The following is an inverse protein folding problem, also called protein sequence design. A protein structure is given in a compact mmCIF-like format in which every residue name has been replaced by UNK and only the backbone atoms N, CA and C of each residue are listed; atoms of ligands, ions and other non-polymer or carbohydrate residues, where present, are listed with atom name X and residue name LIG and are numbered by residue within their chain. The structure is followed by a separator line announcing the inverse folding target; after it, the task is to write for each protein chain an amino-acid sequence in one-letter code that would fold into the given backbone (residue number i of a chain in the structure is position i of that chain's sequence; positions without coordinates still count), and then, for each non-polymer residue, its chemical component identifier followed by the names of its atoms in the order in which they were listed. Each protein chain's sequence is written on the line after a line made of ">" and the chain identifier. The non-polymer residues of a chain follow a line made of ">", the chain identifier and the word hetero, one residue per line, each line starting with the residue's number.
data_IF_434314205905
#
_entry.id   IF_434314205905
#
_cell.length_a   1.000
_cell.length_b   1.000
_cell.length_c   1.000
_cell.angle_alpha   90.00
_cell.angle_beta   90.00
_cell.angle_gamma   90.00
#
_symmetry.space_group_name_H-M   'P 1'
#
loop_
_entity.id
_entity.type
_entity.pdbx_description
1 polymer ?
#
# COMPACT_ATOMS: atom_id res chain seq x y z
N UNK A 1 9.41 25.17 8.75
CA UNK A 1 10.45 24.49 8.37
C UNK A 1 9.32 23.58 7.98
N UNK A 2 8.63 23.67 6.81
CA UNK A 2 7.28 23.02 6.66
C UNK A 2 7.06 23.20 4.97
N UNK A 3 7.52 23.72 4.10
CA UNK A 3 7.64 23.59 2.40
C UNK A 3 8.71 22.29 1.86
N UNK A 4 9.32 21.63 2.27
CA UNK A 4 10.36 20.39 1.60
C UNK A 4 9.14 19.25 1.63
N UNK A 5 8.23 18.83 2.26
CA UNK A 5 7.81 17.22 1.92
C UNK A 5 6.68 17.41 1.34
N UNK A 6 6.07 18.79 1.01
CA UNK A 6 4.56 18.38 -0.18
C UNK A 6 5.25 18.39 -1.82
N UNK A 7 6.57 19.08 -2.16
CA UNK A 7 7.16 18.87 -3.84
C UNK A 7 7.40 17.25 -3.43
N UNK A 8 7.81 16.74 -3.08
CA UNK A 8 8.13 15.19 -2.69
C UNK A 8 6.99 14.12 -3.16
N UNK A 9 5.89 14.31 -2.26
CA UNK A 9 4.63 13.72 -2.32
C UNK A 9 3.89 13.85 -3.40
N UNK A 10 3.84 15.09 -4.33
CA UNK A 10 3.54 15.52 -5.24
C UNK A 10 4.22 14.87 -6.37
N UNK A 11 5.69 14.98 -6.53
CA UNK A 11 6.26 14.42 -7.91
C UNK A 11 5.79 12.91 -7.76
N UNK A 12 5.83 12.16 -6.22
CA UNK A 12 5.90 10.49 -6.57
C UNK A 12 4.40 10.70 -6.32
N UNK A 13 3.51 11.10 -6.49
CA UNK A 13 1.97 10.85 -7.11
C UNK A 13 1.94 11.04 -8.57
N UNK A 14 2.73 11.93 -9.09
CA UNK A 14 2.67 12.58 -10.84
C UNK A 14 3.36 10.95 -11.27
N UNK A 15 4.91 10.62 -10.65
CA UNK A 15 5.53 9.32 -11.42
C UNK A 15 4.70 8.01 -10.82
N UNK A 16 3.71 7.95 -9.55
CA UNK A 16 2.73 6.87 -10.02
C UNK A 16 1.39 6.95 -10.78
N UNK A 17 1.13 8.33 -11.31
CA UNK A 17 -0.25 8.59 -12.57
C UNK A 17 0.22 8.11 -13.44
N UNK A 18 1.68 8.19 -13.89
CA UNK A 18 2.51 8.57 -15.28
C UNK A 18 2.72 7.07 -15.11
N UNK A 19 3.40 6.25 -14.43
CA UNK A 19 3.59 5.03 -14.47
C UNK A 19 2.64 3.68 -14.65
N UNK A 20 1.42 4.29 -14.45
CA UNK A 20 0.01 3.97 -14.10
C UNK A 20 -0.53 3.68 -16.00
N UNK A 21 -0.54 5.11 -16.89
CA UNK A 21 -0.61 5.39 -17.89
C UNK A 21 0.26 4.47 -19.13
N UNK A 22 1.58 5.07 -18.71
CA UNK A 22 2.44 4.47 -19.29
C UNK A 22 1.97 2.40 -19.54
N UNK A 23 1.87 1.91 -18.90
CA UNK A 23 1.58 0.77 -18.86
C UNK A 23 0.01 0.17 -19.56
N UNK A 24 -0.50 1.39 -19.03
CA UNK A 24 -2.39 0.47 -19.87
C UNK A 24 -1.97 1.28 -21.49
N UNK A 25 -1.05 2.13 -21.98
CA UNK A 25 -0.99 2.50 -23.53
C UNK A 25 -0.35 1.61 -23.94
N UNK A 26 0.79 1.00 -23.43
CA UNK A 26 1.87 -0.10 -23.76
C UNK A 26 1.17 -1.23 -23.89
N UNK A 27 0.43 -1.51 -23.44
CA UNK A 27 -0.36 -2.84 -23.49
C UNK A 27 -1.90 -2.68 -24.67
N UNK A 28 -2.48 -1.28 -24.38
CA UNK A 28 -3.30 -1.15 -25.42
C UNK A 28 -2.58 -1.25 -26.89
N UNK A 29 -1.43 -0.71 -27.05
CA UNK A 29 -0.96 -0.22 -28.39
C UNK A 29 -0.76 -2.11 -28.82
N UNK A 30 -0.23 -2.82 -27.92
CA UNK A 30 0.47 -4.22 -28.34
C UNK A 30 -0.82 -4.64 -28.69
N UNK A 31 -1.58 -4.78 -27.99
CA UNK A 31 -3.50 -5.53 -28.70
C UNK A 31 -3.63 -4.54 -29.88
N UNK A 32 -3.29 -3.36 -30.00
CA UNK A 32 -3.73 -2.65 -31.20
C UNK A 32 -2.88 -3.21 -32.41
N UNK A 33 -1.54 -2.99 -32.01
CA UNK A 33 -0.49 -3.90 -33.24
C UNK A 33 -0.69 -5.08 -33.50
N UNK A 34 -1.47 -6.02 -32.38
CA UNK A 34 -1.67 -7.85 -32.85
C UNK A 34 -2.94 -7.73 -33.20
N UNK A 35 -3.74 -6.97 -32.97
CA UNK A 35 -5.51 -6.89 -33.97
C UNK A 35 -4.98 -6.53 -35.44
N UNK A 36 -4.43 -5.97 -35.89
CA UNK A 36 -3.96 -5.58 -37.50
C UNK A 36 -3.31 -6.37 -37.75
N UNK A 37 -2.63 -7.13 -37.23
CA UNK A 37 -1.34 -8.51 -37.83
C UNK A 37 -2.59 -9.89 -37.74
N UNK A 38 -3.42 -10.16 -37.26
CA UNK A 38 -4.16 -10.80 -37.30
C UNK A 38 -5.68 -10.50 -38.13
N UNK A 39 -6.35 -9.46 -38.33
CA UNK A 39 -7.10 -9.05 -39.55
C UNK A 39 -6.99 -8.94 -41.13
N UNK A 40 -5.66 -8.55 -41.52
CA UNK A 40 -5.82 -8.56 -43.03
C UNK A 40 -6.04 -9.74 -43.83
N UNK A 41 -6.83 -10.12 -43.30
CA UNK A 41 -7.37 -11.69 -44.69
C UNK A 41 -7.96 -11.12 -45.93
N UNK A 42 -8.11 -9.50 -46.46
CA UNK A 42 -9.09 -9.05 -47.05
C UNK A 42 -8.35 -8.47 -48.66
N UNK A 43 -7.14 -7.44 -48.36
CA UNK A 43 -6.89 -6.20 -49.83
C UNK A 43 -5.89 -5.72 -49.07
N UNK A 44 -4.81 -6.28 -48.27
CA UNK A 44 -3.33 -5.48 -48.45
C UNK A 44 -2.26 -6.62 -48.26
N UNK A 45 -2.38 -7.45 -49.01
CA UNK A 45 -1.72 -8.56 -49.16
C UNK A 45 0.08 -8.29 -49.17
N UNK A 46 0.56 -7.56 -49.98
CA UNK A 46 1.84 -7.21 -50.29
C UNK A 46 2.73 -6.69 -49.02
N UNK A 47 2.19 -5.55 -48.50
CA UNK A 47 2.77 -4.84 -47.29
C UNK A 47 2.58 -5.55 -46.06
N UNK A 48 1.58 -6.14 -45.79
CA UNK A 48 1.64 -6.94 -44.68
C UNK A 48 2.57 -8.20 -44.53
N UNK A 49 2.39 -8.83 -45.75
CA UNK A 49 3.79 -9.98 -46.14
C UNK A 49 5.11 -9.50 -45.69
N UNK A 50 5.47 -8.81 -46.05
CA UNK A 50 7.03 -8.46 -45.91
C UNK A 50 7.23 -7.83 -44.53
N UNK A 51 6.43 -7.37 -44.01
CA UNK A 51 6.52 -6.92 -42.23
C UNK A 51 5.73 -7.50 -41.34
N UNK A 52 5.27 -8.59 -41.51
CA UNK A 52 4.83 -9.52 -40.27
C UNK A 52 5.70 -9.55 -39.25
N UNK A 53 6.89 -9.88 -39.81
CA UNK A 53 8.12 -10.04 -38.20
C UNK A 53 8.13 -8.87 -37.81
N UNK A 54 8.43 -7.50 -38.15
CA UNK A 54 8.58 -6.15 -37.46
C UNK A 54 6.87 -6.40 -36.52
N UNK A 55 6.01 -6.02 -37.10
CA UNK A 55 5.15 -6.10 -36.24
C UNK A 55 4.83 -7.00 -34.99
N UNK A 56 5.44 -8.11 -34.87
CA UNK A 56 5.50 -9.47 -33.85
C UNK A 56 6.28 -9.32 -33.10
N UNK A 57 7.71 -8.53 -33.31
CA UNK A 57 8.67 -7.71 -32.38
C UNK A 57 8.30 -6.95 -32.10
N UNK A 58 7.79 -5.41 -32.51
CA UNK A 58 7.22 -4.79 -31.42
C UNK A 58 6.19 -4.63 -30.65
N UNK A 59 5.32 -5.79 -31.32
CA UNK A 59 3.95 -6.43 -30.22
C UNK A 59 4.84 -7.01 -28.75
N UNK A 60 5.47 -7.96 -29.08
CA UNK A 60 6.43 -8.47 -27.79
C UNK A 60 7.80 -7.23 -27.34
N UNK A 61 8.25 -6.30 -27.92
CA UNK A 61 8.91 -5.81 -27.41
C UNK A 61 8.13 -4.61 -26.32
N UNK A 62 6.66 -4.42 -26.62
CA UNK A 62 6.34 -3.05 -25.82
C UNK A 62 5.43 -3.97 -24.94
N UNK A 63 4.74 -5.78 -25.08
CA UNK A 63 4.92 -6.21 -23.80
C UNK A 63 6.27 -6.67 -22.85
N UNK A 64 6.90 -6.75 -23.19
CA UNK A 64 8.43 -6.85 -22.70
C UNK A 64 8.20 -5.74 -21.56
N UNK A 65 8.29 -4.66 -22.67
CA UNK A 65 8.24 -3.07 -21.15
C UNK A 65 6.76 -3.01 -20.38
N UNK A 66 6.16 -3.16 -20.99
CA UNK A 66 4.79 -3.13 -20.12
C UNK A 66 4.62 -4.35 -18.88
N UNK A 67 5.34 -5.18 -18.99
CA UNK A 67 5.43 -6.20 -17.95
C UNK A 67 6.73 -6.24 -16.99
N UNK A 68 7.86 -5.69 -17.38
CA UNK A 68 9.22 -5.97 -17.02
C UNK A 68 9.46 -4.51 -16.04
N UNK A 69 8.96 -3.12 -16.11
CA UNK A 69 8.99 -2.41 -15.64
C UNK A 69 7.96 -2.13 -14.76
N UNK A 70 7.04 -2.91 -14.37
CA UNK A 70 6.00 -2.83 -13.42
C UNK A 70 6.59 -3.99 -12.25
N UNK A 71 6.77 -5.21 -12.84
CA UNK A 71 8.21 -6.26 -11.90
C UNK A 71 8.81 -5.69 -11.50
N UNK A 72 9.88 -5.04 -12.39
CA UNK A 72 11.20 -4.32 -11.56
C UNK A 72 10.93 -3.52 -10.57
N UNK A 73 9.60 -2.60 -10.38
CA UNK A 73 8.85 -1.59 -9.22
C UNK A 73 8.50 -2.50 -8.20
N UNK A 74 8.30 -3.78 -8.59
CA UNK A 74 7.05 -4.28 -7.50
C UNK A 74 8.06 -5.61 -6.77
N UNK A 75 9.55 -5.07 -6.87
CA UNK A 75 11.32 -6.09 -5.91
C UNK A 75 10.37 -5.01 -4.83
N UNK A 76 10.81 -3.66 -4.83
CA UNK A 76 10.68 -2.73 -3.20
C UNK A 76 9.53 -3.15 -2.60
N UNK A 77 8.35 -3.81 -3.00
CA UNK A 77 6.89 -4.17 -1.67
C UNK A 77 7.28 -5.00 -1.26
N UNK A 78 7.10 -5.17 0.32
CA UNK A 78 7.22 -6.00 1.09
C UNK A 78 6.68 -7.56 0.80
N UNK A 79 5.89 -7.26 -0.41
CA UNK A 79 5.47 -8.84 -0.78
C UNK A 79 6.04 -8.95 -1.90
N UNK A 80 7.04 -7.99 -2.84
CA UNK A 80 7.57 -7.85 -4.17
C UNK A 80 8.24 -9.08 -4.31
N UNK A 81 8.98 -10.45 -3.48
CA UNK A 81 9.61 -11.35 -4.04
C UNK A 81 8.38 -12.69 -4.63
N UNK A 82 7.53 -12.77 -3.76
CA UNK A 82 6.65 -13.81 -4.48
C UNK A 82 6.04 -13.44 -5.79
N UNK A 83 5.62 -11.66 -6.23
CA UNK A 83 5.30 -11.37 -7.24
C UNK A 83 6.54 -11.24 -8.36
N UNK A 84 7.40 -11.23 -8.25
CA UNK A 84 8.61 -11.19 -8.97
C UNK A 84 9.35 -12.35 -9.68
N UNK A 85 8.82 -13.39 -9.00
CA UNK A 85 9.30 -14.80 -9.37
C UNK A 85 8.20 -15.24 -9.75
N UNK A 86 6.63 -14.89 -9.73
CA UNK A 86 5.37 -15.27 -10.12
C UNK A 86 5.20 -14.51 -11.88
N UNK A 87 6.05 -13.01 -11.78
CA UNK A 87 6.09 -12.61 -13.11
C UNK A 87 7.15 -13.22 -14.07
N UNK A 88 8.23 -13.48 -13.64
CA UNK A 88 9.39 -14.04 -14.10
C UNK A 88 9.32 -15.50 -14.76
N UNK A 89 8.36 -16.30 -14.06
CA UNK A 89 8.13 -17.48 -14.70
C UNK A 89 7.41 -17.51 -15.66
N UNK A 90 5.47 -15.77 -15.60
CA UNK A 90 4.76 -15.88 -16.79
C UNK A 90 5.95 -15.14 -17.95
N UNK A 91 6.75 -14.46 -17.99
CA UNK A 91 7.64 -13.63 -18.68
C UNK A 91 8.56 -14.91 -19.46
N UNK A 92 8.87 -16.01 -18.56
CA UNK A 92 9.63 -17.02 -19.48
C UNK A 92 8.83 -17.77 -20.19
N UNK A 93 7.64 -18.14 -20.16
CA UNK A 93 6.38 -18.56 -20.56
C UNK A 93 6.36 -17.46 -21.43
N UNK A 94 6.18 -16.71 -22.15
CA UNK A 94 5.84 -15.71 -22.84
C UNK A 94 6.90 -15.68 -24.01
N UNK A 95 8.47 -15.36 -23.31
CA UNK A 95 9.53 -16.10 -24.34
C UNK A 95 9.82 -17.35 -25.09
N UNK A 96 9.11 -18.13 -23.86
CA UNK A 96 9.21 -19.35 -24.90
C UNK A 96 8.48 -19.52 -25.85
N UNK A 97 7.42 -18.65 -25.60
CA UNK A 97 6.43 -19.26 -27.34
C UNK A 97 6.85 -18.22 -28.27
N UNK A 98 7.47 -16.74 -27.94
CA UNK A 98 8.09 -16.11 -28.87
C UNK A 98 9.34 -16.68 -29.62
N UNK A 99 10.01 -17.51 -29.35
CA UNK A 99 10.81 -18.13 -29.46
C UNK A 99 10.46 -19.41 -30.49
N UNK A 100 9.37 -20.06 -30.15
CA UNK A 100 8.67 -21.24 -30.80
C UNK A 100 8.01 -20.48 -32.20
N UNK A 101 7.62 -19.35 -31.56
CA UNK A 101 6.83 -18.53 -33.04
C UNK A 101 8.18 -18.06 -34.19
N UNK A 102 9.18 -17.79 -33.70
CA UNK A 102 10.48 -17.36 -34.22
C UNK A 102 10.82 -18.38 -35.27
N UNK A 103 11.06 -19.64 -34.61
CA UNK A 103 11.61 -20.93 -35.47
C UNK A 103 11.08 -21.29 -36.10
N UNK A 104 9.37 -21.33 -35.74
CA UNK A 104 8.45 -21.88 -36.74
C UNK A 104 8.49 -21.02 -38.43
N UNK A 105 8.69 -19.31 -37.92
CA UNK A 105 8.93 -18.53 -39.37
C UNK A 105 9.97 -18.89 -40.25
N UNK A 106 10.66 -19.16 -39.50
CA UNK A 106 12.51 -19.61 -40.01
C UNK A 106 12.37 -20.96 -41.04
N UNK A 107 11.01 -22.01 -40.89
CA UNK A 107 11.46 -22.93 -41.75
C UNK A 107 10.98 -22.77 -43.33
N UNK A 108 11.61 -23.00 -44.17
CA UNK A 108 11.19 -22.50 -45.24
C UNK A 108 9.85 -23.67 -45.77
N UNK A 109 8.72 -22.56 -46.54
CA UNK A 109 7.92 -23.15 -46.51
C UNK A 109 7.57 -25.03 -48.11
N UNK A 110 8.70 -25.35 -48.10
CA UNK A 110 8.30 -26.70 -49.55
C UNK A 110 7.96 -27.71 -48.18
N UNK A 111 7.05 -27.85 -48.07
CA UNK A 111 6.29 -29.24 -48.43
C UNK A 111 5.31 -29.70 -47.54
N UNK A 112 5.18 -29.02 -46.04
CA UNK A 112 4.29 -29.29 -44.93
C UNK A 112 3.17 -28.26 -44.72
N UNK A 113 2.46 -27.85 -46.07
CA UNK A 113 1.57 -26.20 -45.86
C UNK A 113 0.16 -26.48 -45.51
N UNK A 114 0.12 -27.06 -44.69
CA UNK A 114 -2.02 -27.02 -44.61
C UNK A 114 -1.78 -27.55 -42.54
N UNK A 115 -0.97 -28.07 -42.42
CA UNK A 115 -1.07 -28.63 -40.79
C UNK A 115 -0.36 -27.76 -39.79
N UNK A 116 1.02 -26.49 -40.54
CA UNK A 116 0.93 -26.25 -39.58
C UNK A 116 0.40 -24.70 -39.37
N UNK A 117 -0.54 -24.33 -39.83
CA UNK A 117 -1.23 -22.52 -39.45
C UNK A 117 -2.26 -23.07 -38.97
N UNK A 118 -3.21 -23.82 -38.21
CA UNK A 118 -3.74 -24.18 -37.60
C UNK A 118 -2.91 -24.11 -36.36
N UNK A 119 -1.99 -24.68 -35.97
CA UNK A 119 -1.33 -24.80 -34.88
C UNK A 119 -0.52 -23.40 -34.33
N UNK A 120 -0.34 -22.82 -35.71
CA UNK A 120 0.06 -21.27 -35.25
C UNK A 120 -0.68 -20.58 -34.89
N UNK A 121 -2.09 -20.50 -35.08
CA UNK A 121 -3.65 -19.70 -34.84
C UNK A 121 -3.18 -20.12 -33.53
N UNK A 122 -2.90 -21.72 -33.05
CA UNK A 122 -3.75 -21.76 -31.39
C UNK A 122 -2.93 -21.46 -30.89
N UNK A 123 -1.52 -21.37 -30.95
CA UNK A 123 -0.24 -20.66 -30.28
C UNK A 123 -0.58 -19.25 -30.00
N UNK A 124 -0.99 -18.61 -31.32
CA UNK A 124 -1.30 -16.98 -31.53
C UNK A 124 -2.42 -16.76 -30.18
N UNK A 125 -3.58 -17.44 -30.09
CA UNK A 125 -4.91 -17.10 -29.38
C UNK A 125 -4.72 -17.76 -27.69
N UNK A 126 -3.52 -18.33 -27.78
CA UNK A 126 -3.04 -18.82 -26.34
C UNK A 126 -2.22 -18.25 -25.54
N UNK A 127 -1.16 -17.70 -26.52
CA UNK A 127 -0.70 -16.45 -25.57
C UNK A 127 -1.39 -15.05 -25.81
N UNK A 128 -1.77 -14.78 -26.49
CA UNK A 128 -2.73 -13.55 -26.09
C UNK A 128 -3.80 -13.67 -24.84
N UNK A 129 -4.56 -14.78 -24.69
CA UNK A 129 -4.96 -15.52 -23.75
C UNK A 129 -4.34 -15.20 -22.56
N UNK A 130 -3.07 -15.81 -22.43
CA UNK A 130 -2.38 -15.47 -21.09
C UNK A 130 -1.95 -14.30 -20.86
N UNK A 131 -1.71 -13.22 -21.78
CA UNK A 131 -1.56 -11.99 -21.46
C UNK A 131 -2.66 -11.45 -21.08
N UNK A 132 -4.05 -11.43 -21.49
CA UNK A 132 -5.29 -11.16 -21.02
C UNK A 132 -5.10 -11.47 -19.54
N UNK A 133 -4.75 -12.30 -19.01
CA UNK A 133 -4.94 -13.22 -17.47
C UNK A 133 -3.71 -12.54 -16.92
N UNK A 134 -2.89 -12.31 -16.88
CA UNK A 134 -1.68 -11.51 -16.60
C UNK A 134 -2.17 -10.17 -16.75
N UNK A 135 -2.46 -8.96 -17.49
CA UNK A 135 -2.83 -8.12 -17.30
C UNK A 135 -4.13 -7.67 -16.06
N UNK A 136 -5.24 -8.89 -15.74
CA UNK A 136 -6.23 -8.66 -15.04
C UNK A 136 -5.35 -9.01 -13.68
N UNK A 137 -4.34 -9.93 -13.24
CA UNK A 137 -3.94 -10.15 -12.28
C UNK A 137 -2.95 -9.10 -11.75
N UNK A 138 -2.11 -8.34 -12.88
CA UNK A 138 -1.52 -7.14 -11.94
C UNK A 138 -2.33 -5.69 -11.29
N UNK A 139 -3.32 -6.13 -12.09
CA UNK A 139 -4.35 -4.77 -12.16
C UNK A 139 -5.26 -4.90 -10.82
N UNK A 140 -5.52 -6.61 -10.82
CA UNK A 140 -6.33 -6.49 -9.22
C UNK A 140 -5.06 -6.52 -7.91
N UNK A 141 -4.09 -6.40 -8.47
CA UNK A 141 -3.49 -6.28 -7.30
C UNK A 141 -2.69 -4.84 -6.78
N UNK A 142 -3.04 -4.01 -7.95
CA UNK A 142 -2.75 -2.86 -7.95
C UNK A 142 -3.88 -1.97 -7.48
N UNK A 143 -4.95 -2.64 -8.39
CA UNK A 143 -6.74 -2.07 -7.04
C UNK A 143 -6.40 -1.97 -5.57
N UNK A 144 -6.27 -3.58 -5.69
CA UNK A 144 -5.76 -3.98 -3.83
C UNK A 144 -5.09 -3.06 -2.92
N UNK A 145 -3.83 -2.97 -3.83
CA UNK A 145 -2.74 -1.52 -2.80
C UNK A 145 -3.49 -0.31 -2.98
N UNK A 146 -4.39 0.31 -3.81
CA UNK A 146 -5.02 1.51 -3.70
C UNK A 146 -5.79 1.54 -3.06
N UNK A 147 -6.85 0.31 -3.05
CA UNK A 147 -7.86 0.29 -1.93
C UNK A 147 -7.59 0.20 -0.71
N UNK A 148 -6.34 -0.39 -0.38
CA UNK A 148 -5.82 0.05 1.19
C UNK A 148 -5.28 1.35 1.52
N UNK A 149 -4.48 1.80 0.55
CA UNK A 149 -4.35 3.19 1.28
C UNK A 149 -5.60 4.32 1.00
N UNK A 150 -6.42 4.24 -0.24
CA UNK A 150 -7.69 4.68 -0.28
C UNK A 150 -8.13 4.93 1.43
N UNK A 151 -8.48 3.69 1.52
CA UNK A 151 -9.69 3.34 2.86
C UNK A 151 -8.76 4.11 3.88
N UNK A 152 -7.35 3.97 4.10
CA UNK A 152 -6.77 4.41 4.91
C UNK A 152 -6.73 5.66 5.31
N UNK A 153 -6.50 6.40 3.90
CA UNK A 153 -6.69 7.80 4.35
C UNK A 153 -8.20 8.27 4.14
N UNK A 154 -9.15 7.64 3.88
CA UNK A 154 -10.27 7.61 4.52
C UNK A 154 -10.76 7.98 5.94
N UNK A 155 -10.27 6.98 6.29
CA UNK A 155 -10.19 6.51 7.89
C UNK A 155 -9.49 8.10 8.97
N UNK A 156 -8.22 8.09 8.32
CA UNK A 156 -7.45 9.59 8.51
C UNK A 156 -8.35 10.27 8.48
N UNK A 157 -8.59 10.94 7.68
CA UNK A 157 -9.91 12.00 7.23
C UNK A 157 -11.07 11.88 8.36
N UNK A 158 -11.46 10.59 8.19
CA UNK A 158 -12.72 10.88 8.73
C UNK A 158 -12.41 10.64 10.82
N UNK A 159 -11.13 10.33 10.62
CA UNK A 159 -10.83 10.74 12.31
C UNK A 159 -10.63 12.25 12.61
N UNK A 160 -9.77 12.93 11.77
CA UNK A 160 -9.73 14.63 11.36
C UNK A 160 -10.41 15.26 11.62
N UNK A 161 -11.54 14.80 11.11
CA UNK A 161 -12.67 15.25 10.82
C UNK A 161 -14.22 15.63 11.63
N UNK A 162 -13.89 14.46 12.50
CA UNK A 162 -14.96 13.88 13.61
C UNK A 162 -14.57 15.62 14.93
N UNK A 163 -15.80 15.75 14.82
CA UNK A 163 -15.79 17.23 16.19
C UNK A 163 -15.52 16.23 17.29
N UNK A 164 -16.33 14.85 17.36
CA UNK A 164 -16.07 13.85 18.58
C UNK A 164 -14.49 13.51 19.20
N UNK A 165 -13.88 13.06 18.08
CA UNK A 165 -12.56 12.64 18.30
C UNK A 165 -11.92 13.88 18.38
N UNK A 166 -12.04 14.91 17.80
CA UNK A 166 -10.85 16.28 18.41
C UNK A 166 -11.44 16.88 19.46
N UNK A 167 -12.57 16.56 20.15
CA UNK A 167 -13.08 17.40 21.87
C UNK A 167 -12.62 16.13 22.78
N UNK A 168 -12.77 14.55 22.26
CA UNK A 168 -11.73 13.80 22.97
C UNK A 168 -10.25 13.91 22.92
N UNK A 169 -9.65 14.14 21.86
CA UNK A 169 -8.63 14.90 21.70
C UNK A 169 -8.02 16.11 23.12
N UNK A 170 -8.96 16.95 23.04
CA UNK A 170 -8.63 18.47 23.47
C UNK A 170 -9.40 18.05 25.18
N UNK A 171 -9.72 17.22 25.18
CA UNK A 171 -10.34 16.63 27.32
C UNK A 171 -9.25 15.80 27.73
N UNK A 172 -8.16 15.13 26.99
CA UNK A 172 -7.76 13.92 26.68
C UNK A 172 -6.39 15.13 27.45
N UNK A 173 -5.93 15.91 26.72
CA UNK A 173 -4.59 16.71 26.62
C UNK A 173 -4.89 18.10 27.35
N UNK A 174 -5.90 18.39 28.34
CA UNK A 174 -6.28 19.17 29.22
C UNK A 174 -5.13 18.87 30.62
N UNK A 175 -5.54 17.72 30.72
CA UNK A 175 -4.56 17.92 32.48
C UNK A 175 -3.27 17.01 31.78
N UNK A 176 -3.26 16.17 31.08
CA UNK A 176 -2.19 15.40 30.27
C UNK A 176 -1.62 15.68 28.52
N UNK A 177 -0.80 16.92 28.91
CA UNK A 177 -0.88 17.47 27.18
C UNK A 177 0.44 16.49 26.88
N UNK A 178 0.67 16.79 25.75
CA UNK A 178 1.56 15.85 24.82
C UNK A 178 3.11 16.49 25.13
N UNK A 179 2.93 17.51 25.13
CA UNK A 179 4.56 18.51 25.36
C UNK A 179 5.17 18.52 26.82
N UNK A 180 4.35 17.88 27.98
CA UNK A 180 4.36 17.42 28.98
C UNK A 180 4.94 16.17 29.18
N UNK A 181 5.88 15.67 30.03
CA UNK A 181 6.54 14.16 30.28
C UNK A 181 4.91 13.98 31.32
N UNK A 182 4.47 14.35 31.68
CA UNK A 182 3.26 13.94 32.76
C UNK A 182 2.62 12.81 32.31
N UNK A 183 2.78 11.60 32.57
CA UNK A 183 2.13 10.59 32.35
C UNK A 183 0.82 9.94 33.59
N UNK A 184 0.02 9.54 33.15
CA UNK A 184 -1.27 8.83 34.12
C UNK A 184 -0.65 8.53 35.32
N UNK A 185 -1.05 8.61 36.35
CA UNK A 185 -0.32 8.09 37.38
C UNK A 185 -1.47 6.84 37.84
N UNK A 186 -0.60 5.84 39.09
CA UNK A 186 -1.73 4.67 38.75
C UNK A 186 -2.81 5.08 40.13
N UNK A 187 -2.65 5.90 40.81
CA UNK A 187 -3.76 6.41 41.96
C UNK A 187 -4.60 7.27 40.55
N UNK A 188 -4.19 8.07 39.96
CA UNK A 188 -5.48 8.29 39.44
C UNK A 188 -6.43 7.68 38.43
N UNK A 189 -6.42 6.62 37.95
CA UNK A 189 -6.42 5.28 37.36
C UNK A 189 -7.37 4.39 38.23
N UNK A 190 -7.11 4.43 38.97
CA UNK A 190 -7.56 3.75 40.86
C UNK A 190 -8.80 4.56 41.00
N UNK A 191 -8.62 5.98 41.28
CA UNK A 191 -9.65 7.25 41.19
C UNK A 191 -10.78 6.95 40.32
N UNK A 192 -10.33 7.06 38.94
CA UNK A 192 -11.18 7.11 37.77
C UNK A 192 -12.16 5.84 37.63
N UNK A 193 -11.97 4.72 38.25
CA UNK A 193 -12.48 3.60 38.25
C UNK A 193 -13.16 2.98 39.98
N UNK A 194 -13.07 4.00 40.60
CA UNK A 194 -13.41 4.03 41.82
C UNK A 194 -14.65 4.96 42.15
N UNK A 195 -14.77 5.96 40.96
CA UNK A 195 -15.60 7.39 41.29
C UNK A 195 -16.69 6.72 40.34
N UNK A 196 -18.22 6.87 40.99
CA UNK A 196 -19.20 6.20 40.61
C UNK A 196 -20.15 7.90 39.73
N UNK A 197 -19.52 8.42 39.69
CA UNK A 197 -19.73 10.14 39.52
C UNK A 197 -20.44 10.13 37.94
N UNK A 198 -21.38 10.97 37.91
CA UNK A 198 -22.16 11.26 36.75
C UNK A 198 -21.47 12.81 36.82
N UNK A 199 -21.44 12.75 35.52
CA UNK A 199 -20.41 14.37 35.51
C UNK A 199 -21.46 15.22 35.50
N UNK A 200 -22.44 16.31 36.04
CA UNK A 200 -22.86 17.06 35.99
C UNK A 200 -22.08 18.27 35.50
N UNK A 201 -22.94 18.91 34.70
CA UNK A 201 -22.55 20.21 33.94
C UNK A 201 -21.64 21.69 34.53
N UNK A 202 -22.25 21.72 35.85
CA UNK A 202 -22.18 22.92 36.50
C UNK A 202 -20.50 22.35 37.24
N UNK A 203 -19.34 23.45 36.75
CA UNK A 203 -18.31 23.88 37.56
C UNK A 203 -17.46 22.28 38.20
N UNK A 204 -16.50 21.64 37.42
CA UNK A 204 -16.23 20.76 37.38
C UNK A 204 -15.10 21.07 38.59
N UNK A 205 -15.02 20.03 39.29
CA UNK A 205 -13.67 20.20 40.37
C UNK A 205 -12.40 19.55 39.98
N UNK A 206 -11.45 19.92 39.91
CA UNK A 206 -10.04 19.57 39.42
C UNK A 206 -10.32 17.50 39.43
N UNK A 207 -10.47 16.81 40.14
CA UNK A 207 -10.72 15.48 40.35
C UNK A 207 -11.42 15.54 39.47
N UNK A 208 -12.77 15.81 38.64
CA UNK A 208 -13.58 15.42 38.37
C UNK A 208 -13.46 15.80 36.81
N UNK A 209 -12.25 17.04 36.07
CA UNK A 209 -11.23 17.11 35.35
C UNK A 209 -10.65 16.36 34.66
N UNK A 210 -9.76 15.38 35.86
CA UNK A 210 -8.97 14.00 35.91
C UNK A 210 -9.37 13.27 35.19
N UNK A 211 -10.74 12.76 36.04
CA UNK A 211 -11.37 11.93 35.60
C UNK A 211 -12.38 11.90 34.46
N UNK A 212 -12.19 13.01 33.63
CA UNK A 212 -13.03 13.25 32.26
C UNK A 212 -11.44 13.38 31.19
N UNK A 213 -10.54 13.49 31.51
CA UNK A 213 -9.11 13.09 30.72
C UNK A 213 -8.77 11.86 30.51
N UNK A 214 -9.14 10.95 31.22
CA UNK A 214 -8.59 9.82 31.74
C UNK A 214 -9.73 8.74 30.84
N UNK A 215 -10.92 9.34 31.46
CA UNK A 215 -12.05 9.06 30.12
C UNK A 215 -12.25 9.01 28.93
N UNK A 216 -11.63 10.59 28.39
CA UNK A 216 -11.05 10.83 27.20
C UNK A 216 -10.18 9.64 26.64
N UNK A 217 -9.08 9.75 27.32
CA UNK A 217 -7.60 8.81 26.97
C UNK A 217 -8.03 7.25 26.35
N UNK A 218 -9.20 6.68 27.63
CA UNK A 218 -9.57 5.57 27.18
C UNK A 218 -10.48 5.63 26.21
N UNK A 219 -11.07 6.20 25.48
CA UNK A 219 -11.73 6.68 23.99
C UNK A 219 -10.93 6.23 22.93
N UNK A 220 -9.64 7.23 22.98
CA UNK A 220 -8.82 7.44 22.30
C UNK A 220 -7.84 6.09 21.91
N UNK A 221 -7.49 5.76 23.71
CA UNK A 221 -7.00 3.87 23.21
C UNK A 221 -8.07 3.35 22.43
N UNK A 222 -8.94 2.95 23.06
CA UNK A 222 -10.12 2.05 22.46
C UNK A 222 -10.10 2.19 20.49
N UNK A 223 -10.42 3.78 19.73
CA UNK A 223 -10.04 3.80 18.57
C UNK A 223 -8.68 3.53 17.87
N UNK A 224 -7.81 3.54 18.73
CA UNK A 224 -5.89 3.38 18.04
C UNK A 224 -5.84 1.71 18.37
N UNK A 225 -6.45 0.67 19.63
CA UNK A 225 -7.15 -0.71 19.15
C UNK A 225 -7.76 -1.19 17.69
N UNK A 226 -8.45 -0.62 17.73
CA UNK A 226 -9.57 -0.59 16.56
C UNK A 226 -8.76 -0.67 15.73
N UNK A 227 -7.78 0.83 14.79
CA UNK A 227 -6.68 0.98 14.07
C UNK A 227 -5.48 0.07 14.19
N UNK A 228 -4.92 -0.21 14.96
CA UNK A 228 -4.15 -1.61 15.47
C UNK A 228 -4.16 -2.72 14.83
N UNK A 229 -5.80 -2.96 15.06
CA UNK A 229 -6.94 -4.70 14.14
C UNK A 229 -6.76 -4.54 12.89
N UNK A 230 -6.68 -2.83 12.44
CA UNK A 230 -6.98 -2.93 10.73
C UNK A 230 -6.00 -2.89 10.23
N UNK A 231 -4.22 -2.94 11.18
CA UNK A 231 -3.23 -2.62 10.45
C UNK A 231 -2.71 -4.06 10.46
N UNK A 232 -2.71 -4.87 11.45
CA UNK A 232 -2.75 -6.28 11.67
C UNK A 232 -3.37 -7.08 10.44
N UNK A 233 -5.30 -6.78 9.84
CA UNK A 233 -5.93 -7.63 9.45
C UNK A 233 -5.11 -7.54 8.02
N UNK A 234 -4.43 -6.24 7.74
CA UNK A 234 -4.03 -5.93 6.32
C UNK A 234 -4.67 -5.00 5.51
N UNK A 235 -6.07 -5.06 6.29
CA UNK A 235 -7.22 -3.53 6.17
C UNK A 235 -6.77 -2.48 5.00
N UNK A 236 -5.73 -2.00 6.21
CA UNK A 236 -5.03 -0.52 6.50
C UNK A 236 -3.55 -1.03 6.38
N UNK A 237 -3.41 0.44 5.80
CA UNK A 237 -1.75 0.83 5.28
C UNK A 237 -0.96 1.35 6.16
N UNK A 238 0.06 0.05 6.60
CA UNK A 238 0.58 0.75 8.16
C UNK A 238 1.56 2.16 7.73
N UNK A 239 2.49 1.47 6.81
CA UNK A 239 3.01 2.68 6.02
C UNK A 239 2.49 4.42 6.22
N UNK A 240 1.47 4.61 5.98
CA UNK A 240 0.96 5.81 5.31
C UNK A 240 0.36 5.87 6.81
N UNK A 241 -0.20 5.40 7.76
CA UNK A 241 -0.43 6.05 9.10
C UNK A 241 0.79 5.95 9.99
N UNK A 242 1.75 5.01 9.92
CA UNK A 242 2.66 5.51 11.25
C UNK A 242 3.35 6.58 10.82
N UNK A 243 3.47 7.36 9.52
CA UNK A 243 4.09 8.55 8.77
C UNK A 243 3.13 9.74 9.15
N UNK A 244 1.63 9.91 9.21
CA UNK A 244 1.26 10.71 9.90
C UNK A 244 0.85 10.46 11.06
N UNK A 245 0.37 9.60 12.04
CA UNK A 245 -0.17 9.87 13.33
C UNK A 245 0.85 8.80 14.20
N UNK A 246 2.02 8.32 13.38
CA UNK A 246 3.09 7.64 14.69
C UNK A 246 3.35 7.81 15.75
N UNK A 247 3.85 9.41 15.51
CA UNK A 247 3.98 9.63 16.75
C UNK A 247 3.22 10.09 18.14
N UNK A 248 1.96 10.44 17.20
CA UNK A 248 0.76 10.52 18.17
C UNK A 248 0.07 9.34 18.85
N UNK A 249 -0.16 7.90 17.76
CA UNK A 249 -0.02 6.90 18.95
C UNK A 249 0.83 6.49 19.93
N UNK A 250 1.74 6.64 19.61
CA UNK A 250 3.17 6.70 20.49
C UNK A 250 3.10 7.48 21.91
N UNK A 251 2.75 8.47 21.72
CA UNK A 251 2.80 9.78 22.48
C UNK A 251 1.32 9.61 23.81
N UNK A 252 0.16 9.26 22.84
CA UNK A 252 -0.89 8.90 23.75
C UNK A 252 -1.09 7.39 24.36
N UNK A 253 -0.09 6.21 24.42
CA UNK A 253 0.16 5.00 24.46
C UNK A 253 0.70 5.42 25.70
N UNK A 254 1.99 5.88 25.96
CA UNK A 254 3.06 6.18 26.69
C UNK A 254 2.27 7.32 27.89
N UNK A 255 1.82 7.76 27.65
CA UNK A 255 1.18 9.05 28.40
C UNK A 255 0.15 7.51 29.46
N UNK A 256 -0.82 7.00 28.72
CA UNK A 256 -2.07 5.90 29.80
C UNK A 256 -1.52 4.61 29.37
N UNK A 257 -0.65 4.36 29.70
CA UNK A 257 0.70 2.80 30.04
C UNK A 257 -0.52 2.34 31.00
N UNK A 258 -0.50 3.31 32.04
CA UNK A 258 -1.21 2.52 33.58
C UNK A 258 -2.39 2.46 33.29
N UNK A 259 -3.33 3.14 32.42
CA UNK A 259 -4.71 3.12 31.81
C UNK A 259 -4.76 1.47 31.36
N UNK A 260 -3.89 1.42 30.20
CA UNK A 260 -3.66 0.10 29.37
C UNK A 260 -3.53 -1.19 30.44
N UNK A 261 -2.07 -0.91 31.14
CA UNK A 261 -1.88 -1.99 32.03
C UNK A 261 -3.48 -2.30 33.12
N UNK A 262 -3.58 -1.65 33.64
CA UNK A 262 -4.80 -1.84 34.45
C UNK A 262 -6.41 -2.99 33.94
N UNK A 263 -6.48 -2.16 32.41
CA UNK A 263 -7.32 -2.84 31.50
C UNK A 263 -6.91 -4.48 31.44
N UNK A 264 -5.52 -4.53 31.30
CA UNK A 264 -4.75 -5.69 30.46
C UNK A 264 -4.98 -6.72 31.98
N UNK A 265 -4.68 -6.58 32.97
CA UNK A 265 -4.93 -7.23 34.28
C UNK A 265 -6.17 -7.67 34.90
N UNK A 266 -7.16 -7.12 34.04
CA UNK A 266 -8.55 -7.36 34.16
C UNK A 266 -9.33 -8.84 32.90
N UNK A 267 -8.39 -8.06 31.72
CA UNK A 267 -8.61 -8.95 30.18
C UNK A 267 -7.21 -9.25 29.64
N UNK A 268 -6.03 -10.08 29.80
CA UNK A 268 -4.69 -9.79 28.51
C UNK A 268 -5.03 -9.37 27.52
N UNK A 269 -6.18 -9.95 26.66
CA UNK A 269 -6.59 -9.51 25.68
C UNK A 269 -6.87 -7.68 24.81
N UNK A 270 -7.23 -7.37 26.17
CA UNK A 270 -7.57 -5.63 26.30
C UNK A 270 -6.30 -4.88 25.68
N UNK A 271 -6.44 -4.35 24.41
CA UNK A 271 -5.18 -3.38 24.26
C UNK A 271 -3.93 -4.47 23.37
N UNK A 272 -4.28 -5.19 23.25
CA UNK A 272 -3.33 -6.38 22.49
C UNK A 272 -2.61 -5.84 21.36
N UNK A 273 -3.54 -5.56 20.27
CA UNK A 273 -2.70 -5.10 19.35
C UNK A 273 -2.54 -3.77 19.06
N UNK A 274 -2.76 -3.29 19.97
CA UNK A 274 -2.10 -1.33 19.79
C UNK A 274 -1.10 -1.85 21.13
N UNK A 275 -0.37 -2.52 21.84
CA UNK A 275 0.56 -2.94 22.49
C UNK A 275 1.42 -3.51 21.33
N UNK A 276 1.24 -4.61 20.58
CA UNK A 276 2.04 -4.77 19.36
C UNK A 276 2.63 -3.85 18.61
N UNK A 277 1.62 -3.08 18.30
CA UNK A 277 1.65 -1.91 17.37
C UNK A 277 2.59 -0.75 17.97
N UNK A 278 2.58 -0.21 19.45
CA UNK A 278 3.41 1.09 19.54
C UNK A 278 4.42 0.41 20.09
N UNK A 279 4.84 -1.34 20.24
CA UNK A 279 6.25 -1.69 20.40
C UNK A 279 7.11 -0.95 18.99
N UNK A 280 6.25 -1.92 17.91
CA UNK A 280 6.92 -2.02 16.69
C UNK A 280 7.15 -0.08 16.27
N UNK A 281 6.24 0.57 16.54
CA UNK A 281 6.21 2.05 15.73
C UNK A 281 7.03 2.54 16.96
N UNK A 282 7.04 2.35 17.87
CA UNK A 282 8.42 2.95 18.58
C UNK A 282 9.91 2.45 18.15
N UNK A 283 10.23 1.30 18.00
CA UNK A 283 11.69 0.53 17.53
C UNK A 283 12.04 1.07 16.09
N UNK A 284 11.06 1.58 15.22
CA UNK A 284 11.07 1.96 14.11
C UNK A 284 11.52 3.33 14.13
N UNK A 285 10.82 4.64 14.96
CA UNK A 285 10.77 5.81 14.82
C UNK A 285 12.33 5.96 15.73
N UNK A 286 12.73 5.20 16.40
CA UNK A 286 14.02 5.42 17.01
C UNK A 286 15.06 5.00 16.50
N UNK A 287 14.60 3.67 15.89
CA UNK A 287 15.60 3.78 14.81
C UNK A 287 16.07 4.94 13.75
N UNK A 288 14.75 5.52 12.85
CA UNK A 288 14.23 6.91 11.86
C UNK A 288 15.29 8.17 12.31
N UNK A 289 14.97 8.06 14.06
CA UNK A 289 15.58 9.30 14.83
C UNK A 289 17.70 9.52 14.67
N UNK A 290 17.93 7.97 14.83
CA UNK A 290 19.22 7.32 14.85
C UNK A 290 20.11 7.68 13.73
N UNK A 291 18.97 7.28 12.63
CA UNK A 291 19.55 7.48 10.86
C UNK A 291 19.59 8.98 10.71
N UNK A 292 18.67 9.59 11.16
CA UNK A 292 19.35 11.55 11.08
C UNK A 292 20.55 12.01 11.48
N UNK A 293 20.39 11.32 12.96
CA UNK A 293 21.65 11.80 13.85
C UNK A 293 22.74 11.74 13.08
N UNK A 294 23.23 10.50 12.70
CA UNK A 294 23.88 10.00 11.89
C UNK A 294 24.31 10.87 10.31
N UNK A 295 23.08 11.19 9.59
CA UNK A 295 22.82 12.08 8.21
C UNK A 295 23.89 13.38 8.76
N UNK A 296 23.01 13.74 9.67
CA UNK A 296 23.46 15.47 10.56
C UNK A 296 25.24 15.37 10.82
N UNK A 297 25.72 14.42 11.54
CA UNK A 297 27.03 14.17 11.73
C UNK A 297 27.72 14.00 10.77
N UNK A 298 27.37 13.21 9.61
CA UNK A 298 28.11 13.61 8.14
C UNK A 298 28.06 14.96 7.48
N UNK A 299 27.62 15.88 7.71
CA UNK A 299 27.41 16.93 6.83
C UNK A 299 28.13 17.74 7.88
N UNK A 300 28.62 17.85 9.28
CA UNK A 300 29.20 18.61 9.69
C UNK A 300 31.05 18.05 10.20
N UNK A 301 31.64 17.40 9.60
CA UNK A 301 32.54 16.68 9.29
C UNK A 301 32.59 16.67 8.28
#
# INVERSE_FOLDING_TARGET
>A
MEDHYTISDTINSIIKREANFFNYTSIAISLLIATFACGANGHSEGFYADNKLIFWIASYLFFFIGVFVPLNKAKFLPYGKRFFWGGFGVLGLALLFLVVAIWQSAIPQGGASKMNSEAIDLLGYTSAGALVILGWFVQHQLTRQHNKTNHSLNVLLQMRVSEEFQEQTRLANRYYPSRSHTTISKEDVETYHSSNTVLSNTDLTDTQKKIQSISAHSYLLNYYEFLAYGIKSGVLDEELLFQTIGAVVIGHYQRAEQIVSYARNKSKKTFSNLVELEERWKERRDFDCLQLDKKQKNKRG
#
